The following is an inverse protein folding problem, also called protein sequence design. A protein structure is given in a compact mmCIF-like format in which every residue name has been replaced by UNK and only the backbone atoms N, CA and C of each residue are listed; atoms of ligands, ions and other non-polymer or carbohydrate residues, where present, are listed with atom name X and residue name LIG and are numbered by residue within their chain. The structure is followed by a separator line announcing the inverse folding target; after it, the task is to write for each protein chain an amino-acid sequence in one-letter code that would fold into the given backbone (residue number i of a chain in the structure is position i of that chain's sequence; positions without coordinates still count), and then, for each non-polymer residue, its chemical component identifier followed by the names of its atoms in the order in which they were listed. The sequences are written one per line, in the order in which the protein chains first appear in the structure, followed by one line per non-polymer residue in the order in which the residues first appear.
data_IF_133500530016
#
_entry.id   IF_133500530016
#
_cell.length_a   1.000
_cell.length_b   1.000
_cell.length_c   1.000
_cell.angle_alpha   90.00
_cell.angle_beta   90.00
_cell.angle_gamma   90.00
#
_symmetry.space_group_name_H-M   'P 1'
#
loop_
_entity.id
_entity.type
_entity.pdbx_description
1 polymer ?
#
# COMPACT_ATOMS: atom_id res chain seq x y z
N UNK A 1 9.37 17.81 -11.56
CA UNK A 1 8.43 17.74 -10.96
C UNK A 1 7.77 16.87 -11.41
N UNK A 2 7.11 15.53 -10.41
CA UNK A 2 5.83 14.88 -11.12
C UNK A 2 4.84 15.49 -10.95
N UNK A 3 4.01 15.94 -11.83
CA UNK A 3 2.42 16.31 -11.53
C UNK A 3 1.61 15.42 -11.17
N UNK A 4 1.44 15.72 -9.73
CA UNK A 4 0.32 14.74 -9.00
C UNK A 4 -0.98 15.39 -9.96
N UNK A 5 -1.90 14.77 -10.30
CA UNK A 5 -2.81 15.52 -11.02
C UNK A 5 -3.62 15.93 -10.46
N UNK A 6 -4.01 17.42 -10.37
CA UNK A 6 -5.38 18.19 -9.57
C UNK A 6 -6.37 17.07 -9.53
N UNK A 7 -6.50 17.25 -8.87
CA UNK A 7 -8.07 16.55 -8.65
C UNK A 7 -8.50 14.29 -8.26
N UNK A 8 -6.77 13.85 -8.59
CA UNK A 8 -7.02 12.68 -7.86
C UNK A 8 -7.26 12.29 -6.74
N UNK A 9 -8.51 11.63 -6.28
CA UNK A 9 -9.11 11.36 -5.08
C UNK A 9 -8.21 10.04 -4.40
N UNK A 10 -7.97 8.77 -5.23
CA UNK A 10 -7.19 7.56 -4.77
C UNK A 10 -5.98 7.53 -5.39
N UNK A 11 -5.02 7.55 -4.34
CA UNK A 11 -3.86 7.20 -4.33
C UNK A 11 -3.14 5.92 -3.39
N UNK A 12 -2.73 4.96 -4.10
CA UNK A 12 -2.06 3.79 -3.51
C UNK A 12 -0.60 3.85 -4.37
N UNK A 13 -0.24 2.20 -3.52
CA UNK A 13 1.25 2.22 -4.17
C UNK A 13 1.65 0.93 -4.32
N UNK A 14 2.24 0.31 -5.38
CA UNK A 14 3.29 -0.89 -6.22
C UNK A 14 4.56 -0.75 -5.43
N UNK A 15 5.27 -1.79 -4.66
CA UNK A 15 6.60 -1.65 -4.46
C UNK A 15 7.10 -2.66 -3.50
N UNK A 16 7.65 -3.04 -3.59
CA UNK A 16 8.39 -4.68 -2.77
C UNK A 16 8.50 -3.89 -1.15
N UNK A 17 8.98 -5.15 0.09
CA UNK A 17 9.15 -4.21 1.18
C UNK A 17 10.18 -3.08 0.74
N UNK A 18 10.56 -2.43 2.09
CA UNK A 18 11.12 -1.38 2.40
C UNK A 18 11.75 -0.96 1.30
N UNK A 19 10.41 -0.95 0.00
CA UNK A 19 11.25 -0.29 -1.43
C UNK A 19 10.96 1.88 -1.21
N UNK A 20 10.27 2.23 0.15
CA UNK A 20 10.10 3.40 0.19
C UNK A 20 8.85 3.69 -0.17
N UNK A 21 7.10 2.93 -0.05
CA UNK A 21 6.41 3.49 -0.04
C UNK A 21 6.07 4.11 0.76
N UNK A 22 6.22 4.07 2.34
CA UNK A 22 5.83 4.72 3.08
C UNK A 22 5.78 6.07 3.58
N UNK A 23 7.15 6.02 2.84
CA UNK A 23 8.18 7.71 2.48
C UNK A 23 7.43 8.06 1.43
N UNK A 24 7.00 7.87 0.30
CA UNK A 24 6.18 8.51 -0.29
C UNK A 24 4.60 8.49 -0.18
N UNK A 25 4.40 7.93 0.37
CA UNK A 25 2.93 8.08 0.83
C UNK A 25 2.88 9.15 2.27
N UNK A 26 3.72 9.66 2.82
CA UNK A 26 3.80 10.76 3.59
C UNK A 26 3.90 12.04 3.10
N UNK A 27 4.82 11.76 1.69
CA UNK A 27 4.93 12.76 0.79
C UNK A 27 3.60 13.63 0.07
N UNK A 28 2.91 12.29 -0.31
CA UNK A 28 1.60 12.18 -1.13
C UNK A 28 0.49 13.41 -0.18
N UNK A 29 1.18 12.67 1.20
CA UNK A 29 -0.57 13.48 2.38
C UNK A 29 -0.06 14.82 2.00
N UNK A 30 1.45 15.14 2.42
CA UNK A 30 1.63 16.97 2.56
C UNK A 30 1.21 17.54 1.64
N UNK A 31 1.66 16.66 0.16
CA UNK A 31 1.67 17.20 -1.12
C UNK A 31 -0.46 17.50 -1.51
N UNK A 32 -0.94 16.68 -1.32
CA UNK A 32 -2.67 16.16 -1.65
C UNK A 32 -3.41 16.59 -0.55
N UNK A 33 -2.98 16.84 0.60
CA UNK A 33 -3.72 17.16 2.09
C UNK A 33 -4.73 15.99 2.19
N UNK A 34 -3.93 14.63 1.82
CA UNK A 34 -5.20 13.37 1.60
C UNK A 34 -5.06 12.53 3.22
N UNK A 35 -6.00 11.96 3.37
CA UNK A 35 -6.28 10.83 4.39
C UNK A 35 -5.48 10.15 4.48
N UNK A 36 -4.55 9.93 5.15
CA UNK A 36 -3.64 8.51 5.25
C UNK A 36 -4.49 6.92 5.62
N UNK A 37 -4.44 6.33 5.37
CA UNK A 37 -4.53 4.83 6.52
C UNK A 37 -3.43 3.73 5.68
N UNK A 38 -2.38 3.44 6.95
CA UNK A 38 -1.27 2.66 6.61
C UNK A 38 -2.14 1.23 7.54
N UNK A 39 -2.22 0.03 6.11
CA UNK A 39 -2.57 -1.18 6.82
C UNK A 39 -2.05 -1.62 7.76
N UNK A 40 -0.52 -1.54 7.77
CA UNK A 40 0.41 -2.05 9.22
C UNK A 40 0.17 -1.21 10.54
N UNK A 41 0.06 -0.24 10.41
CA UNK A 41 -0.80 0.67 11.70
C UNK A 41 -2.28 0.27 12.51
N UNK A 42 -2.72 -0.04 11.28
CA UNK A 42 -4.38 -0.48 11.92
C UNK A 42 -4.21 -1.89 12.16
N UNK A 43 -3.50 -2.66 11.37
CA UNK A 43 -3.38 -4.34 11.67
C UNK A 43 -2.72 -4.12 13.30
N UNK A 44 -1.16 -3.22 13.61
CA UNK A 44 -0.64 -3.56 14.63
C UNK A 44 -1.52 -2.95 16.04
N UNK A 45 -2.27 -1.86 15.75
CA UNK A 45 -3.09 -1.91 16.71
C UNK A 45 -4.10 -2.57 17.06
N UNK A 46 -5.25 -3.23 16.10
CA UNK A 46 -6.36 -4.01 16.66
C UNK A 46 -5.84 -5.52 16.84
N UNK A 47 -4.57 -6.05 16.29
CA UNK A 47 -4.19 -7.67 16.37
C UNK A 47 -2.73 -7.12 16.73
N UNK A 48 -2.70 -6.61 18.28
CA UNK A 48 -1.57 -7.03 18.86
C UNK A 48 -0.61 -8.21 19.16
N UNK A 49 0.13 -8.63 19.12
CA UNK A 49 0.94 -9.82 18.87
C UNK A 49 0.20 -11.03 18.55
N UNK A 50 -0.99 -10.96 17.74
CA UNK A 50 -1.86 -11.94 16.69
C UNK A 50 -1.08 -11.95 15.67
N UNK A 51 -0.50 -11.29 14.77
CA UNK A 51 0.06 -11.78 13.43
C UNK A 51 1.05 -12.46 13.62
N UNK A 52 1.41 -13.71 13.72
CA UNK A 52 2.72 -14.23 13.60
C UNK A 52 2.96 -15.24 12.43
N UNK A 53 2.40 -15.18 11.59
CA UNK A 53 2.78 -15.93 10.37
C UNK A 53 1.18 -15.39 8.96
N UNK A 54 1.67 -16.03 8.14
CA UNK A 54 1.60 -15.14 7.03
C UNK A 54 -0.27 -15.12 6.98
N UNK A 55 -0.74 -16.80 7.34
CA UNK A 55 -2.03 -16.72 7.41
C UNK A 55 -3.34 -16.38 8.01
N UNK A 56 -2.03 -15.79 9.19
CA UNK A 56 -2.56 -14.89 10.48
C UNK A 56 -3.04 -13.50 9.57
N UNK A 57 -1.98 -12.78 9.16
CA UNK A 57 -2.11 -11.35 8.07
C UNK A 57 -3.11 -11.71 6.92
N UNK A 58 -2.99 -13.11 6.58
CA UNK A 58 -3.94 -12.44 5.48
C UNK A 58 -5.54 -12.81 5.86
N UNK A 59 -5.91 -13.03 6.91
CA UNK A 59 -7.18 -13.30 7.36
C UNK A 59 -7.03 -12.04 8.01
N UNK A 60 -6.12 -11.57 8.97
CA UNK A 60 -6.87 -10.12 9.76
C UNK A 60 -6.81 -9.01 8.32
N UNK A 61 -5.88 -8.84 7.43
CA UNK A 61 -5.91 -8.42 6.48
C UNK A 61 -7.29 -8.07 5.32
N UNK A 62 -7.46 -9.00 5.23
CA UNK A 62 -9.30 -9.23 4.71
C UNK A 62 -10.27 -8.79 5.57
N UNK A 63 -10.38 -9.01 6.68
CA UNK A 63 -11.14 -8.73 7.83
C UNK A 63 -10.84 -6.56 7.60
N UNK A 64 -9.63 -6.49 8.13
CA UNK A 64 -9.54 -5.17 8.05
C UNK A 64 -10.43 -4.33 6.50
N UNK A 65 -9.86 -4.96 5.47
CA UNK A 65 -10.53 -4.74 4.43
C UNK A 65 -12.04 -4.26 4.32
N UNK A 66 -12.41 -5.47 4.68
CA UNK A 66 -13.91 -5.56 4.95
C UNK A 66 -14.74 -4.86 5.43
N UNK A 67 -14.40 -4.30 6.71
CA UNK A 67 -15.10 -3.16 7.95
C UNK A 67 -14.64 -1.82 7.47
N UNK A 68 -13.12 -1.74 6.41
CA UNK A 68 -12.93 -0.14 5.80
C UNK A 68 -13.55 0.02 4.88
N UNK A 69 -14.00 -0.94 3.73
CA UNK A 69 -14.27 -0.48 2.43
C UNK A 69 -15.49 0.23 2.00
N UNK A 70 -16.65 0.06 2.77
CA UNK A 70 -17.84 0.73 3.05
C UNK A 70 -17.83 2.30 3.50
N UNK A 71 -16.23 2.33 4.40
CA UNK A 71 -16.13 3.97 4.66
C UNK A 71 -15.24 4.45 3.98
N UNK A 72 -14.34 3.84 2.96
CA UNK A 72 -13.17 4.58 2.30
C UNK A 72 -14.28 4.74 0.99
N UNK A 73 -15.65 3.81 0.49
CA UNK A 73 -15.82 4.67 -0.35
C UNK A 73 -16.69 5.67 -0.10
N UNK A 74 -17.44 5.94 1.06
CA UNK A 74 -18.09 7.41 1.17
C UNK A 74 -17.48 8.42 1.44
N UNK A 75 -15.89 8.21 2.20
CA UNK A 75 -14.74 9.15 1.92
C UNK A 75 -14.32 9.85 0.34
N UNK A 76 -14.54 8.94 -0.56
CA UNK A 76 -14.32 9.08 -1.78
C UNK A 76 -15.58 9.83 -2.49
N UNK A 77 -16.31 9.28 -1.86
CA UNK A 77 -17.72 9.93 -2.34
C UNK A 77 -18.15 11.34 -2.19
N UNK A 78 -17.50 11.55 -1.38
CA UNK A 78 -17.71 12.68 -0.36
C UNK A 78 -16.44 14.05 -1.30
N UNK A 79 -15.65 13.30 -2.06
CA UNK A 79 -13.96 14.57 -2.34
C UNK A 79 -13.05 14.20 -1.70
N UNK A 80 -13.30 13.40 -0.86
CA UNK A 80 -12.28 13.63 0.23
C UNK A 80 -10.92 12.70 0.12
N UNK A 81 -9.53 13.10 -0.34
CA UNK A 81 -8.23 12.63 -0.96
C UNK A 81 -8.05 11.65 -0.20
N UNK A 82 -7.93 9.75 -0.75
CA UNK A 82 -7.02 9.16 0.43
C UNK A 82 -5.39 8.47 -0.76
N UNK A 83 -4.40 8.24 0.99
CA UNK A 83 -3.72 8.08 0.32
C UNK A 83 -3.44 6.23 1.12
N UNK A 84 -4.08 5.02 0.04
CA UNK A 84 -3.96 3.53 0.90
C UNK A 84 -2.75 3.36 0.84
N UNK A 85 -1.82 3.47 2.02
CA UNK A 85 -0.66 2.66 2.44
C UNK A 85 -1.27 1.12 2.23
N UNK A 86 -1.72 0.38 1.24
CA UNK A 86 -2.03 -1.31 1.78
C UNK A 86 -1.36 -2.29 0.49
N UNK A 87 -0.84 -3.24 0.81
CA UNK A 87 -0.20 -3.95 -0.49
C UNK A 87 -0.97 -3.97 -1.42
N UNK A 88 -0.33 -3.68 -2.63
CA UNK A 88 -0.91 -3.56 -4.58
C UNK A 88 0.41 -4.37 -4.81
N UNK A 89 0.45 -5.62 -4.52
CA UNK A 89 1.84 -6.40 -4.92
C UNK A 89 1.48 -7.52 -5.97
N UNK A 90 -0.01 -7.83 -5.85
CA UNK A 90 -0.81 -8.80 -6.74
C UNK A 90 -1.90 -8.27 -7.44
N UNK A 91 -2.24 -8.74 -8.63
CA UNK A 91 -3.02 -8.33 -9.44
C UNK A 91 -4.49 -8.22 -8.71
N UNK A 92 -5.01 -8.99 -7.77
CA UNK A 92 -6.39 -9.25 -6.88
C UNK A 92 -6.16 -8.06 -6.00
N UNK A 93 -4.90 -7.40 -5.24
CA UNK A 93 -4.99 -6.84 -4.29
C UNK A 93 -5.51 -5.14 -5.30
N UNK A 94 -5.03 -5.01 -6.12
CA UNK A 94 -4.88 -3.78 -7.18
C UNK A 94 -6.53 -3.96 -7.48
N UNK A 95 -6.61 -4.54 -7.80
CA UNK A 95 -8.43 -4.88 -8.47
C UNK A 95 -9.08 -4.43 -7.67
N UNK A 96 -8.88 -4.80 -5.91
CA UNK A 96 -9.52 -4.37 -4.86
C UNK A 96 -9.33 -2.32 -4.81
N UNK A 97 -7.67 -2.21 -4.96
CA UNK A 97 -8.01 -0.47 -4.80
C UNK A 97 -8.79 0.38 -5.97
N UNK A 98 -8.18 -0.78 -7.32
CA UNK A 98 -8.93 0.12 -8.41
C UNK A 98 -10.55 0.00 -8.43
N UNK A 99 -11.19 -1.20 -7.87
CA UNK A 99 -12.28 -1.39 -7.40
C UNK A 99 -12.90 0.08 -6.48
N UNK A 100 -12.63 0.24 -5.91
CA UNK A 100 -12.67 1.70 -4.63
C UNK A 100 -12.56 3.00 -5.36
N UNK A 101 -12.08 3.01 -6.79
CA UNK A 101 -12.34 4.23 -7.48
C UNK A 101 -13.27 4.07 -8.61
N UNK A 102 -13.55 2.95 -9.05
CA UNK A 102 -14.56 2.77 -9.81
C UNK A 102 -16.04 2.77 -9.45
N UNK A 103 -16.05 2.62 -7.67
CA UNK A 103 -17.57 2.57 -7.16
C UNK A 103 -17.73 3.96 -7.19
N UNK A 104 -16.64 4.75 -6.93
CA UNK A 104 -16.70 6.15 -6.76
C UNK A 104 -16.94 7.30 -7.95
N UNK A 105 -16.34 7.26 -8.80
CA UNK A 105 -16.12 7.29 -10.00
C UNK A 105 -15.09 8.50 -9.92
N UNK A 106 -14.37 8.60 -8.39
CA UNK A 106 -13.10 9.17 -8.57
C UNK A 106 -11.64 9.07 -9.94
N UNK A 107 -11.06 9.98 -9.53
CA UNK A 107 -9.79 9.37 -10.29
C UNK A 107 -8.65 8.86 -9.14
N UNK A 108 -7.95 8.09 -10.09
CA UNK A 108 -7.18 7.70 -8.82
C UNK A 108 -5.63 7.19 -9.69
N UNK A 109 -4.37 7.01 -9.05
CA UNK A 109 -2.93 6.79 -9.47
C UNK A 109 -2.12 5.60 -8.76
N UNK A 110 -2.11 4.90 -9.10
CA UNK A 110 -1.21 3.53 -9.01
C UNK A 110 0.61 4.58 -8.69
N UNK A 111 1.31 4.37 -7.68
CA UNK A 111 2.25 4.92 -7.96
C UNK A 111 3.63 3.42 -7.37
N UNK A 112 4.26 3.10 -8.81
CA UNK A 112 5.18 1.88 -8.99
C UNK A 112 6.40 2.19 -8.47
N UNK A 113 6.76 1.63 -7.37
CA UNK A 113 8.23 2.02 -7.29
C UNK A 113 9.39 0.86 -7.09
N UNK A 114 9.97 0.54 -8.09
CA UNK A 114 11.16 0.08 -8.67
C UNK A 114 12.11 0.08 -8.00
N UNK A 115 12.25 -0.86 -7.34
CA UNK A 115 13.78 -0.81 -6.55
C UNK A 115 14.78 -2.56 -6.27
N UNK A 116 15.34 -2.61 -6.42
CA UNK A 116 16.05 -3.84 -6.85
C UNK A 116 15.68 -4.47 -5.20
N UNK A 117 15.69 -6.49 -5.52
CA UNK A 117 15.83 -6.82 -4.47
C UNK A 117 16.85 -6.75 -3.48
N UNK A 118 18.27 -6.59 -3.94
CA UNK A 118 19.61 -6.06 -2.95
C UNK A 118 19.16 -4.78 -1.96
N UNK A 119 18.77 -3.97 -2.58
CA UNK A 119 18.43 -2.67 -2.11
C UNK A 119 17.68 -2.55 -1.11
N UNK A 120 16.36 -3.07 -1.51
CA UNK A 120 15.15 -3.41 -0.36
C UNK A 120 15.85 -4.24 0.86
N UNK A 121 16.75 -5.27 0.51
CA UNK A 121 17.00 -6.02 1.89
C UNK A 121 17.98 -5.50 2.60
N UNK A 122 19.35 -4.60 2.11
CA UNK A 122 19.64 -3.37 2.72
C UNK A 122 19.02 -2.43 3.70
N UNK A 123 17.97 -1.94 2.94
CA UNK A 123 16.94 -1.18 3.93
C UNK A 123 16.61 -1.74 4.79
N UNK A 124 16.13 -2.85 4.52
CA UNK A 124 15.41 -3.69 5.49
C UNK A 124 15.74 -3.92 6.50
N UNK A 125 17.27 -4.31 6.18
CA UNK A 125 18.07 -4.71 7.80
C UNK A 125 18.63 -3.93 8.42
N UNK A 126 18.16 -2.37 7.47
CA UNK A 126 18.94 -1.47 8.62
C UNK A 126 17.22 -0.39 9.24
N UNK A 127 16.34 -1.00 8.71
CA UNK A 127 15.27 -0.98 9.51
C UNK A 127 15.21 -1.79 10.68
N UNK A 128 14.98 -3.30 10.36
CA UNK A 128 14.52 -3.67 11.93
C UNK A 128 16.24 -3.63 12.90
N UNK A 129 17.08 -2.87 12.26
CA UNK A 129 17.86 -2.82 13.74
C UNK A 129 17.65 -1.40 14.58
N UNK A 130 17.21 -0.55 13.49
CA UNK A 130 15.92 0.18 13.91
C UNK A 130 15.31 0.16 15.06
N UNK A 131 14.30 -0.23 14.65
CA UNK A 131 13.38 -1.00 15.77
C UNK A 131 11.89 -0.02 15.68
N UNK A 132 12.11 0.58 14.47
CA UNK A 132 10.95 1.88 14.02
C UNK A 132 9.58 1.58 13.15
N UNK A 133 9.71 -0.21 13.09
CA UNK A 133 8.44 -0.76 12.25
C UNK A 133 7.85 -1.43 13.07
N UNK A 134 6.23 -1.51 13.03
CA UNK A 134 5.55 -2.36 14.15
C UNK A 134 6.25 -3.90 13.94
N UNK A 135 6.14 -4.25 12.25
CA UNK A 135 6.81 -5.67 12.15
C UNK A 135 8.08 -5.77 11.69
N UNK A 136 8.50 -6.86 12.25
CA UNK A 136 10.07 -7.13 11.53
C UNK A 136 10.00 -8.31 10.57
N UNK A 137 10.64 -7.96 9.56
CA UNK A 137 10.81 -9.14 8.52
C UNK A 137 12.56 -9.24 8.04
N UNK A 138 12.69 -10.54 8.03
CA UNK A 138 13.67 -11.40 7.73
C UNK A 138 14.05 -11.38 6.59
N UNK A 139 15.51 -11.77 5.94
CA UNK A 139 15.59 -11.44 4.23
C UNK A 139 15.08 -12.78 3.74
N UNK A 140 14.55 -14.16 4.62
CA UNK A 140 14.55 -15.32 4.14
C UNK A 140 12.57 -14.79 4.02
N UNK A 141 11.94 -14.25 4.66
CA UNK A 141 10.76 -13.44 5.01
C UNK A 141 10.21 -12.44 3.79
N UNK A 142 11.15 -12.26 3.53
CA UNK A 142 11.04 -11.27 2.61
C UNK A 142 10.83 -12.06 1.04
N UNK A 143 11.95 -12.92 0.62
CA UNK A 143 11.92 -13.23 -0.32
C UNK A 143 10.93 -14.36 -0.68
N UNK A 144 10.17 -15.13 0.37
CA UNK A 144 8.78 -15.81 0.64
C UNK A 144 7.54 -14.73 0.15
N UNK A 145 7.58 -13.52 0.75
CA UNK A 145 6.76 -12.33 0.00
C UNK A 145 6.97 -12.21 -1.65
N UNK A 146 8.26 -11.34 -1.68
CA UNK A 146 8.53 -11.46 -2.98
C UNK A 146 7.72 -12.17 -4.13
N UNK A 147 8.25 -13.89 -3.76
CA UNK A 147 7.92 -14.60 -4.54
C UNK A 147 6.59 -14.43 -5.35
N UNK A 148 5.53 -13.98 -4.43
CA UNK A 148 4.45 -13.34 -4.60
C UNK A 148 4.25 -11.73 -5.43
N UNK A 149 4.93 -11.38 -5.34
CA UNK A 149 4.43 -9.96 -6.16
C UNK A 149 4.96 -10.01 -7.61
N UNK A 150 4.09 -9.12 -8.31
CA UNK A 150 4.23 -8.93 -9.75
C UNK A 150 4.05 -7.26 -9.92
N UNK A 151 5.06 -6.82 -10.44
CA UNK A 151 4.60 -5.22 -11.43
C UNK A 151 3.13 -5.15 -12.00
N UNK A 152 2.52 -4.30 -12.30
CA UNK A 152 1.05 -3.91 -12.73
C UNK A 152 1.28 -4.21 -14.17
N UNK A 153 0.34 -5.20 -14.97
CA UNK A 153 0.38 -5.26 -16.28
C UNK A 153 -0.38 -4.35 -16.91
N UNK A 154 -0.33 -4.30 -18.27
CA UNK A 154 -1.24 -3.74 -19.47
C UNK A 154 -2.52 -3.95 -19.36
N UNK A 155 -2.65 -5.15 -18.67
CA UNK A 155 -4.17 -5.84 -19.04
C UNK A 155 -4.73 -5.66 -17.96
N UNK A 156 -4.26 -4.89 -16.83
CA UNK A 156 -5.12 -4.73 -15.56
C UNK A 156 -5.27 -3.25 -15.98
N UNK A 157 -5.07 -2.14 -16.84
CA UNK A 157 -5.27 -0.86 -16.82
C UNK A 157 -5.60 -0.03 -15.89
N UNK A 158 -4.48 0.09 -15.45
CA UNK A 158 -4.25 0.72 -14.21
C UNK A 158 -3.76 2.53 -14.69
N UNK A 159 -3.84 3.38 -14.14
CA UNK A 159 -3.34 5.08 -14.20
C UNK A 159 -2.25 4.74 -13.46
N UNK A 160 -1.02 4.52 -13.46
CA UNK A 160 0.45 4.50 -13.26
C UNK A 160 1.77 5.57 -13.27
N UNK A 161 2.25 6.24 -12.06
CA UNK A 161 3.28 6.90 -12.21
C UNK A 161 4.53 6.13 -11.80
N UNK A 162 5.33 6.19 -12.78
CA UNK A 162 6.80 5.69 -12.09
C UNK A 162 7.67 6.65 -10.94
N UNK A 163 7.63 5.99 -9.81
CA UNK A 163 8.77 6.86 -8.76
C UNK A 163 10.43 6.09 -8.68
#
# INVERSE_FOLDING_TARGET
MSEIQSGTGLHFLCGKIASGKSTLAQQLVRETQAILLSEDTWLATLYPGEILQLTDYIEKSRLLKSALEPHLVALLQRGMPLVLDFPANTPVQRRWLKGLAEQTGCRYCCYVLDVSDEECKRRLAARNLSGENPFTTSAEQFDLITAHFSYPSEEEGLVISHR
#
